data_IF_284906636195
#
_entry.id   IF_284906636195
#
_cell.length_a   1.000
_cell.length_b   1.000
_cell.length_c   1.000
_cell.angle_alpha   90.00
_cell.angle_beta   90.00
_cell.angle_gamma   90.00
#
_symmetry.space_group_name_H-M   'P 1'
#
loop_
_entity.id
_entity.type
_entity.pdbx_description
1 polymer ?
#
# COMPACT_ATOMS: atom_id res chain seq x y z
N UNK A 1 -9.21 -15.65 -26.02
CA UNK A 1 -8.02 -16.12 -25.02
C UNK A 1 -7.75 -17.35 -25.39
N UNK A 2 -6.14 -17.44 -26.37
CA UNK A 2 -6.04 -18.51 -27.17
C UNK A 2 -5.37 -19.75 -25.90
N UNK A 3 -5.30 -19.61 -25.10
CA UNK A 3 -4.75 -20.67 -23.60
C UNK A 3 -3.29 -20.31 -24.05
N UNK A 4 -2.01 -20.03 -25.22
CA UNK A 4 -0.80 -20.30 -25.26
C UNK A 4 -0.03 -19.72 -24.32
N UNK A 5 0.97 -20.13 -24.15
CA UNK A 5 2.11 -20.18 -23.24
C UNK A 5 3.12 -18.82 -23.58
N UNK A 6 3.12 -17.68 -22.88
CA UNK A 6 4.32 -16.89 -23.52
C UNK A 6 5.50 -16.75 -23.00
N UNK A 7 6.49 -16.08 -23.35
CA UNK A 7 7.38 -15.78 -22.21
C UNK A 7 7.92 -14.29 -21.78
N UNK A 8 8.77 -14.79 -20.67
CA UNK A 8 9.00 -13.61 -19.95
C UNK A 8 9.11 -11.97 -20.82
N UNK A 9 10.11 -12.29 -21.78
CA UNK A 9 9.96 -11.02 -22.47
C UNK A 9 8.45 -10.74 -22.70
N UNK A 10 7.85 -11.39 -23.32
CA UNK A 10 6.61 -10.94 -23.88
C UNK A 10 5.63 -10.50 -22.74
N UNK A 11 5.87 -10.97 -21.30
CA UNK A 11 5.25 -10.34 -20.40
C UNK A 11 5.83 -9.02 -20.00
N UNK A 12 7.07 -9.07 -20.01
CA UNK A 12 7.74 -7.11 -19.48
C UNK A 12 6.90 -6.63 -20.92
N UNK A 13 7.19 -6.99 -22.24
CA UNK A 13 6.53 -5.91 -23.13
C UNK A 13 5.16 -5.63 -23.08
N UNK A 14 4.22 -6.49 -22.70
CA UNK A 14 3.17 -6.64 -22.80
C UNK A 14 3.08 -5.87 -20.90
N UNK A 15 3.65 -5.05 -20.42
CA UNK A 15 3.68 -4.65 -19.03
C UNK A 15 2.65 -5.54 -18.02
N UNK A 16 2.86 -6.62 -17.77
CA UNK A 16 2.30 -7.70 -16.86
C UNK A 16 3.51 -7.85 -15.70
N UNK A 17 4.34 -8.05 -16.46
CA UNK A 17 5.67 -7.79 -15.06
C UNK A 17 6.74 -6.72 -15.39
N UNK A 18 7.11 -6.26 -14.35
CA UNK A 18 8.02 -5.39 -13.96
C UNK A 18 9.00 -5.49 -14.85
N UNK A 19 10.14 -6.41 -14.59
CA UNK A 19 11.65 -6.57 -14.91
C UNK A 19 11.82 -7.92 -15.00
N UNK A 20 12.38 -8.40 -14.97
CA UNK A 20 13.11 -9.81 -15.50
C UNK A 20 14.21 -10.11 -14.52
N UNK A 21 14.71 -10.66 -13.94
CA UNK A 21 16.21 -11.24 -13.44
C UNK A 21 16.37 -12.39 -13.23
N UNK A 22 17.67 -12.64 -12.68
CA UNK A 22 18.46 -14.33 -12.88
C UNK A 22 17.34 -15.11 -11.58
N UNK A 23 17.45 -16.09 -11.73
CA UNK A 23 17.00 -17.32 -10.51
C UNK A 23 17.17 -16.33 -8.91
N UNK A 24 18.89 -16.73 -8.56
CA UNK A 24 19.70 -15.97 -8.02
C UNK A 24 19.49 -14.96 -7.22
N UNK A 25 18.58 -13.59 -8.16
CA UNK A 25 18.78 -12.17 -7.79
C UNK A 25 17.19 -12.03 -7.50
N UNK A 26 16.42 -13.14 -7.91
CA UNK A 26 15.45 -13.28 -7.73
C UNK A 26 14.34 -12.55 -6.49
N UNK A 27 15.22 -12.89 -5.26
CA UNK A 27 13.81 -12.87 -3.86
C UNK A 27 14.89 -11.30 -3.26
N UNK A 28 16.41 -11.27 -3.55
CA UNK A 28 17.06 -10.12 -3.18
C UNK A 28 16.54 -8.98 -4.21
N UNK A 29 16.02 -9.01 -4.82
CA UNK A 29 15.29 -7.84 -6.01
C UNK A 29 14.19 -7.66 -5.18
N UNK A 30 13.23 -8.95 -5.27
CA UNK A 30 11.96 -8.62 -4.45
C UNK A 30 11.87 -7.76 -2.97
N UNK A 31 12.69 -7.88 -2.20
CA UNK A 31 13.04 -7.57 -0.92
C UNK A 31 13.78 -6.17 -1.27
N UNK A 32 14.74 -5.95 -2.10
CA UNK A 32 14.53 -4.75 -2.28
C UNK A 32 13.48 -3.63 -2.75
N UNK A 33 12.73 -3.76 -3.62
CA UNK A 33 11.06 -3.54 -4.12
C UNK A 33 10.50 -3.37 -2.61
N UNK A 34 10.14 -4.61 -1.60
CA UNK A 34 9.25 -4.41 -0.82
C UNK A 34 9.79 -3.24 0.25
N UNK A 35 11.05 -3.30 0.65
CA UNK A 35 11.62 -2.25 1.35
C UNK A 35 11.32 -0.61 0.96
N UNK A 36 11.09 -0.31 -0.21
CA UNK A 36 10.46 0.93 -0.55
C UNK A 36 9.21 1.21 -0.12
N UNK A 37 8.78 0.23 0.17
CA UNK A 37 7.18 0.29 0.72
C UNK A 37 7.34 -0.01 2.00
N UNK A 38 8.13 -0.22 2.89
CA UNK A 38 8.13 -0.65 3.85
C UNK A 38 8.95 0.64 5.22
N UNK A 39 10.25 1.12 4.63
CA UNK A 39 11.18 1.92 4.89
C UNK A 39 11.05 2.89 4.73
N UNK A 40 10.72 3.81 5.78
CA UNK A 40 10.22 5.69 5.17
C UNK A 40 8.74 5.58 4.59
N UNK A 41 8.27 4.65 5.42
CA UNK A 41 6.43 4.61 5.30
C UNK A 41 5.68 4.52 6.80
N UNK A 42 4.82 5.38 7.12
CA UNK A 42 3.86 4.93 7.87
C UNK A 42 3.26 3.83 7.89
N UNK A 43 3.12 2.50 8.18
CA UNK A 43 2.80 1.15 8.05
C UNK A 43 0.98 1.80 8.53
N UNK A 44 0.72 2.42 8.90
CA UNK A 44 -1.11 2.74 9.04
C UNK A 44 -0.84 2.93 8.18
N UNK A 45 -0.77 4.16 7.32
CA UNK A 45 -1.26 5.15 5.96
C UNK A 45 -1.15 3.79 5.00
N UNK A 46 -0.18 2.86 4.49
CA UNK A 46 0.61 2.28 3.89
C UNK A 46 -0.50 1.01 3.70
N UNK A 47 -0.89 0.51 4.99
CA UNK A 47 -1.63 -0.53 5.38
C UNK A 47 -3.36 -0.12 4.57
N UNK A 48 -3.79 1.04 5.21
CA UNK A 48 -5.03 2.34 5.01
C UNK A 48 -4.77 2.23 3.27
N UNK A 49 -4.22 2.44 2.83
CA UNK A 49 -3.96 3.11 1.22
C UNK A 49 -4.39 1.56 0.61
N UNK A 50 -3.76 0.40 0.96
CA UNK A 50 -3.67 -0.74 0.39
C UNK A 50 -5.23 -1.23 0.37
N UNK A 51 -5.90 -1.89 1.70
CA UNK A 51 -6.95 -1.91 1.73
C UNK A 51 -8.01 -0.65 0.79
N UNK A 52 -8.16 0.48 1.11
CA UNK A 52 -8.93 1.58 0.02
C UNK A 52 -7.96 1.21 -1.35
N UNK A 53 -7.28 0.69 -2.15
CA UNK A 53 -6.98 0.25 -3.46
C UNK A 53 -7.83 -0.87 -3.76
N UNK A 54 -7.82 -1.88 -3.09
CA UNK A 54 -8.49 -3.22 -2.88
C UNK A 54 -10.01 -3.07 -2.97
N UNK A 55 -10.35 -2.69 -2.19
CA UNK A 55 -12.05 -2.42 -1.80
C UNK A 55 -12.89 -1.40 -2.54
N UNK A 56 -12.05 -0.45 -2.55
CA UNK A 56 -12.80 0.67 -3.62
C UNK A 56 -12.84 0.30 -5.06
N UNK A 57 -12.31 -0.25 -5.59
CA UNK A 57 -12.02 -1.08 -6.82
C UNK A 57 -13.44 -1.21 -7.82
N UNK A 58 -14.16 -2.00 -6.82
CA UNK A 58 -15.78 -2.10 -7.31
C UNK A 58 -16.76 -1.28 -6.92
N UNK A 59 -16.24 -0.41 -6.09
CA UNK A 59 -17.17 0.52 -5.57
C UNK A 59 -18.20 1.29 -7.23
N UNK A 60 -19.37 1.84 -7.16
CA UNK A 60 -20.28 2.29 -7.96
C UNK A 60 -19.91 3.82 -8.29
N UNK A 61 -19.31 4.79 -7.32
CA UNK A 61 -18.93 5.74 -7.32
C UNK A 61 -18.03 6.24 -6.43
N UNK A 62 -16.92 7.21 -6.93
CA UNK A 62 -15.87 7.90 -6.33
C UNK A 62 -15.78 8.20 -5.17
N UNK A 63 -17.41 8.63 -4.74
CA UNK A 63 -17.40 9.27 -3.36
C UNK A 63 -17.30 8.55 -2.26
N UNK A 64 -17.42 7.21 -2.48
CA UNK A 64 -17.01 6.02 -1.55
C UNK A 64 -15.78 6.10 -1.46
N UNK A 65 -14.85 5.92 -2.15
CA UNK A 65 -13.48 6.22 -2.14
C UNK A 65 -13.49 7.11 -0.99
N UNK A 66 -13.81 8.74 -1.75
CA UNK A 66 -13.39 9.86 -1.26
C UNK A 66 -14.13 10.02 0.38
N UNK A 67 -14.84 9.74 0.88
CA UNK A 67 -15.46 9.26 2.07
C UNK A 67 -14.31 8.70 2.99
N UNK A 68 -13.77 7.29 2.91
CA UNK A 68 -13.23 6.70 3.49
C UNK A 68 -11.93 7.53 3.58
N UNK A 69 -10.95 7.90 2.35
CA UNK A 69 -10.33 8.70 2.43
C UNK A 69 -10.15 10.22 3.39
N UNK A 70 -11.06 10.68 2.76
CA UNK A 70 -11.56 11.97 4.25
C UNK A 70 -11.25 11.72 5.69
N UNK A 71 -12.24 10.40 6.53
CA UNK A 71 -11.50 10.15 7.56
C UNK A 71 -9.74 9.91 7.57
N UNK A 72 -9.50 8.80 6.65
CA UNK A 72 -8.15 8.68 6.54
C UNK A 72 -7.08 9.95 7.04
N UNK A 73 -7.80 11.00 6.03
CA UNK A 73 -6.87 12.12 6.52
C UNK A 73 -6.74 12.66 7.63
N UNK A 74 -8.02 12.92 8.07
CA UNK A 74 -8.90 13.37 9.43
C UNK A 74 -7.92 12.77 11.15
N UNK A 75 -7.84 11.52 10.96
CA UNK A 75 -7.43 10.33 11.54
C UNK A 75 -5.78 10.71 11.71
N UNK A 76 -5.57 10.46 10.64
CA UNK A 76 -3.80 10.07 10.49
C UNK A 76 -2.99 11.59 10.90
N UNK A 77 -3.98 13.10 10.23
CA UNK A 77 -3.57 14.21 10.67
C UNK A 77 -3.05 14.40 12.24
N UNK A 78 -3.05 13.19 13.11
CA UNK A 78 -3.26 13.63 14.40
C UNK A 78 -2.55 12.51 14.80
N UNK A 79 -1.88 11.25 14.48
CA UNK A 79 -0.88 10.33 14.90
C UNK A 79 0.29 10.62 14.87
N UNK A 80 1.11 10.33 15.75
CA UNK A 80 2.43 9.96 15.73
C UNK A 80 3.28 10.70 14.35
N UNK A 81 3.16 9.50 13.67
CA UNK A 81 3.59 9.15 11.97
C UNK A 81 3.63 10.51 11.60
N UNK A 82 2.50 11.17 11.25
CA UNK A 82 2.45 12.73 10.77
C UNK A 82 3.69 13.94 11.40
N UNK A 83 3.24 13.76 12.62
CA UNK A 83 4.17 14.65 13.41
C UNK A 83 5.21 14.17 12.79
N UNK A 84 5.92 13.48 12.93
CA UNK A 84 7.26 12.68 12.53
C UNK A 84 7.33 12.84 11.17
N UNK A 85 6.36 12.61 10.04
CA UNK A 85 6.70 13.10 8.64
C UNK A 85 6.92 14.08 8.30
N UNK A 86 6.28 15.25 9.08
CA UNK A 86 6.93 16.76 9.29
C UNK A 86 7.93 17.03 9.79
N UNK A 87 8.73 16.37 10.87
CA UNK A 87 9.39 17.03 11.40
C UNK A 87 11.02 16.38 10.35
N UNK A 88 10.47 15.13 10.85
CA UNK A 88 11.99 14.78 9.61
C UNK A 88 12.18 15.07 8.13
N UNK A 89 10.47 15.95 7.45
CA UNK A 89 11.05 16.47 6.35
C UNK A 89 11.93 17.71 6.59
N UNK A 90 11.43 18.78 7.35
CA UNK A 90 11.34 19.99 7.63
C UNK A 90 13.09 20.05 7.95
N UNK A 91 13.94 18.65 8.92
CA UNK A 91 15.13 18.34 9.33
C UNK A 91 16.28 17.79 8.90
N UNK A 92 15.48 17.69 7.20
CA UNK A 92 16.03 16.37 6.04
C UNK A 92 16.66 15.54 6.61
N UNK A 93 16.26 14.53 7.75
CA UNK A 93 16.73 13.71 8.16
C UNK A 93 15.67 12.41 7.58
N UNK A 94 16.07 10.81 7.49
CA UNK A 94 15.10 9.83 7.57
C UNK A 94 14.06 9.64 8.39
N UNK A 95 12.47 9.86 8.71
CA UNK A 95 11.90 9.36 9.60
C UNK A 95 11.58 8.17 10.35
N UNK A 96 11.67 8.23 11.46
CA UNK A 96 11.58 7.20 11.92
C UNK A 96 10.27 6.33 12.68
N UNK A 97 9.35 5.91 11.97
CA UNK A 97 7.56 5.82 12.46
C UNK A 97 7.49 5.10 13.64
N UNK A 98 6.45 5.17 14.04
CA UNK A 98 6.17 4.73 15.15
C UNK A 98 4.69 4.22 15.40
N UNK A 99 3.73 4.29 14.87
CA UNK A 99 3.02 3.90 14.54
C UNK A 99 2.74 2.67 14.03
N UNK A 100 1.76 1.24 14.58
CA UNK A 100 1.69 0.17 14.22
C UNK A 100 0.27 -0.22 13.37
N UNK A 101 0.18 -0.96 12.65
CA UNK A 101 -1.47 -1.86 12.26
C UNK A 101 -1.74 -2.14 13.46
N UNK A 102 -0.98 -2.89 14.59
CA UNK A 102 -1.78 -3.70 15.43
C UNK A 102 -2.84 -2.84 16.23
N UNK A 103 -2.13 -1.50 16.72
CA UNK A 103 -2.27 -0.89 17.90
C UNK A 103 -2.55 0.60 17.04
N UNK A 104 -2.64 1.14 16.09
CA UNK A 104 -2.69 2.48 15.53
C UNK A 104 -3.33 2.47 14.08
N UNK A 105 -4.54 1.67 13.95
CA UNK A 105 -5.51 1.58 12.80
C UNK A 105 -6.53 2.16 13.50
N UNK A 106 -7.20 3.51 12.62
CA UNK A 106 -8.54 3.95 13.08
C UNK A 106 -9.68 3.36 13.01
N UNK A 107 -10.57 3.75 14.37
CA UNK A 107 -11.19 2.82 15.15
C UNK A 107 -12.38 2.74 14.09
N UNK A 108 -12.39 3.44 12.83
CA UNK A 108 -13.71 2.79 11.81
C UNK A 108 -12.92 1.69 10.43
N UNK A 109 -11.49 1.38 10.92
CA UNK A 109 -11.48 0.53 10.35
C UNK A 109 -11.56 -1.39 11.09
N UNK A 110 -12.19 -2.39 10.42
CA UNK A 110 -12.50 -2.34 9.22
C UNK A 110 -13.87 -1.16 8.70
N UNK A 111 -13.78 -0.92 7.45
CA UNK A 111 -14.94 -0.02 7.08
C UNK A 111 -16.08 -1.03 6.34
N UNK A 112 -15.62 -2.03 5.80
CA UNK A 112 -16.51 -3.02 5.36
C UNK A 112 -16.71 -3.76 6.00
N UNK A 113 -17.96 -4.78 4.93
CA UNK A 113 -18.25 -5.88 5.87
C UNK A 113 -17.25 -7.27 5.11
N UNK A 114 -16.90 -8.53 5.34
CA UNK A 114 -16.21 -9.56 4.65
C UNK A 114 -17.69 -10.43 4.15
N UNK A 115 -17.74 -10.74 3.20
CA UNK A 115 -18.53 -11.50 2.07
C UNK A 115 -18.21 -12.89 2.98
N UNK A 116 -19.26 -13.45 3.43
CA UNK A 116 -19.37 -15.01 3.97
C UNK A 116 -19.16 -16.29 2.62
N UNK A 117 -18.58 -17.00 2.63
CA UNK A 117 -18.91 -17.77 1.50
C UNK A 117 -19.60 -19.24 1.28
N UNK A 118 -20.56 -19.32 0.73
CA UNK A 118 -21.48 -19.99 1.44
C UNK A 118 -20.91 -21.22 0.86
#
# INVERSE_FOLDING_TARGET
MSGEVFSAEEALKGKLIREITSQDNLVPRALEIAHKFSNKTSAVSVSLTRQMVWKMLGEKHPMSAHKIDSRGVYYLGRSNDVAEGISSFLEKRDPEFSDTVSKNMPEYYPWWQEEEFE
#
